data_IF_664152605324
#
_entry.id   IF_664152605324
#
_cell.length_a   1.000
_cell.length_b   1.000
_cell.length_c   1.000
_cell.angle_alpha   90.00
_cell.angle_beta   90.00
_cell.angle_gamma   90.00
#
_symmetry.space_group_name_H-M   'P 1'
#
loop_
_entity.id
_entity.type
_entity.pdbx_description
1 polymer ?
#
# COMPACT_ATOMS: atom_id res chain seq x y z
N UNK A 1 4.56 34.67 -52.56
CA UNK A 1 4.03 34.77 -54.25
C UNK A 1 4.15 33.01 -54.34
N UNK A 2 3.10 32.79 -55.06
CA UNK A 2 2.76 31.21 -55.97
C UNK A 2 3.38 29.79 -55.47
N UNK A 3 2.29 29.32 -55.09
CA UNK A 3 2.35 27.81 -55.03
C UNK A 3 1.67 27.74 -57.02
N UNK A 4 2.32 26.58 -57.41
CA UNK A 4 1.46 25.71 -57.58
C UNK A 4 2.02 24.11 -57.73
N UNK A 5 1.32 22.71 -57.38
CA UNK A 5 0.20 22.30 -57.89
C UNK A 5 1.08 21.26 -59.45
N UNK A 6 1.18 20.43 -60.02
CA UNK A 6 0.30 18.63 -59.51
C UNK A 6 1.16 17.78 -60.01
N UNK A 7 0.89 15.98 -60.45
CA UNK A 7 -0.45 15.37 -60.46
C UNK A 7 0.10 13.98 -60.22
N UNK A 8 -1.00 13.34 -59.35
CA UNK A 8 -1.51 11.96 -59.48
C UNK A 8 -0.98 10.25 -60.37
N UNK A 9 -1.66 9.48 -59.96
CA UNK A 9 -1.42 7.70 -60.31
C UNK A 9 -1.08 6.90 -59.17
N UNK A 10 -1.59 6.32 -58.62
CA UNK A 10 -3.06 5.69 -58.80
C UNK A 10 -3.08 4.57 -60.36
N UNK A 11 -3.24 3.11 -60.41
CA UNK A 11 -3.35 2.26 -60.44
C UNK A 11 -3.45 0.87 -59.67
N UNK A 12 -4.81 -0.27 -59.50
CA UNK A 12 -4.93 -1.03 -59.43
C UNK A 12 -6.37 -1.28 -60.78
N UNK A 13 -6.65 -2.62 -61.04
CA UNK A 13 -6.77 -3.67 -60.70
C UNK A 13 -6.00 -5.03 -60.83
N UNK A 14 -6.78 -6.24 -60.35
CA UNK A 14 -8.04 -7.19 -60.85
C UNK A 14 -8.33 -8.14 -60.57
N UNK A 15 -9.24 -8.69 -60.51
CA UNK A 15 -10.22 -9.73 -59.66
C UNK A 15 -10.68 -10.90 -60.27
N UNK A 16 -10.54 -12.19 -59.45
CA UNK A 16 -11.42 -13.66 -59.60
C UNK A 16 -10.93 -13.83 -58.32
N UNK A 17 -12.18 -14.63 -57.74
CA UNK A 17 -13.40 -14.98 -58.22
C UNK A 17 -13.64 -16.20 -59.10
N UNK A 18 -14.01 -17.38 -57.86
CA UNK A 18 -15.43 -17.77 -57.00
C UNK A 18 -15.15 -18.92 -56.71
N UNK A 19 -16.13 -19.26 -55.62
CA UNK A 19 -17.21 -19.64 -55.03
C UNK A 19 -17.76 -19.73 -53.98
N UNK A 20 -18.85 -20.27 -53.72
CA UNK A 20 -19.93 -19.68 -52.20
C UNK A 20 -20.54 -21.23 -52.24
N UNK A 21 -21.35 -21.09 -50.71
CA UNK A 21 -22.72 -21.84 -50.46
C UNK A 21 -22.56 -23.05 -49.92
N UNK A 22 -22.64 -23.82 -48.46
CA UNK A 22 -22.95 -25.08 -47.87
C UNK A 22 -23.10 -24.48 -46.50
N UNK A 23 -24.82 -24.51 -46.24
CA UNK A 23 -25.49 -24.47 -44.42
C UNK A 23 -26.14 -25.32 -44.99
N UNK A 24 -26.64 -26.43 -43.70
CA UNK A 24 -27.69 -26.77 -43.56
C UNK A 24 -27.67 -27.30 -41.83
N UNK A 25 -29.05 -27.50 -41.80
CA UNK A 25 -28.95 -28.05 -40.10
C UNK A 25 -29.31 -29.60 -40.27
N UNK A 26 -30.01 -30.41 -38.95
CA UNK A 26 -29.50 -31.96 -38.51
C UNK A 26 -30.54 -32.62 -38.69
N UNK A 27 -30.58 -34.08 -38.90
CA UNK A 27 -31.37 -35.24 -39.19
C UNK A 27 -31.03 -35.99 -38.09
N UNK A 28 -31.87 -36.55 -37.21
CA UNK A 28 -32.29 -38.16 -36.18
C UNK A 28 -32.34 -39.18 -37.51
N UNK A 29 -32.20 -40.31 -36.88
CA UNK A 29 -33.30 -41.33 -36.67
C UNK A 29 -33.22 -42.72 -36.40
N UNK A 30 -33.23 -43.56 -35.73
CA UNK A 30 -33.92 -45.17 -35.44
C UNK A 30 -32.42 -46.32 -35.97
N UNK A 31 -32.43 -47.36 -35.72
CA UNK A 31 -33.75 -48.31 -34.72
C UNK A 31 -32.65 -49.27 -34.11
N UNK A 32 -33.07 -50.06 -32.46
CA UNK A 32 -34.18 -50.01 -31.97
C UNK A 32 -34.13 -50.11 -30.55
N UNK A 33 -34.75 -50.70 -29.97
CA UNK A 33 -35.63 -51.13 -28.51
C UNK A 33 -35.81 -52.54 -28.21
N UNK A 34 -36.21 -52.89 -27.00
CA UNK A 34 -36.53 -53.89 -26.39
C UNK A 34 -36.42 -53.48 -25.21
N UNK A 35 -36.81 -53.62 -23.89
CA UNK A 35 -38.11 -53.67 -23.47
C UNK A 35 -38.42 -53.48 -21.94
N UNK A 36 -39.16 -52.76 -21.43
CA UNK A 36 -39.95 -52.27 -20.60
C UNK A 36 -41.45 -53.05 -19.79
N UNK A 37 -41.72 -53.54 -18.59
CA UNK A 37 -42.83 -53.36 -17.75
C UNK A 37 -42.96 -53.17 -16.74
N UNK A 38 -43.08 -52.08 -16.40
CA UNK A 38 -44.05 -51.45 -15.53
C UNK A 38 -44.80 -52.34 -13.79
N UNK A 39 -44.15 -51.54 -13.45
CA UNK A 39 -45.06 -51.27 -12.19
C UNK A 39 -45.65 -52.25 -11.21
N UNK A 40 -45.78 -51.34 -9.76
CA UNK A 40 -47.16 -51.46 -8.29
C UNK A 40 -46.49 -52.39 -7.35
N UNK A 41 -46.95 -51.87 -6.01
CA UNK A 41 -45.78 -52.37 -5.20
C UNK A 41 -45.31 -51.73 -3.95
N UNK A 42 -46.32 -51.08 -2.96
CA UNK A 42 -45.95 -50.87 -1.83
C UNK A 42 -47.47 -51.61 -0.69
N UNK A 43 -47.27 -51.55 0.46
CA UNK A 43 -45.86 -51.20 1.64
C UNK A 43 -45.32 -52.01 2.56
N UNK A 44 -44.31 -52.26 3.16
CA UNK A 44 -44.35 -52.41 4.34
C UNK A 44 -43.28 -51.32 5.45
N UNK A 45 -42.87 -51.60 6.77
CA UNK A 45 -42.00 -50.80 7.31
C UNK A 45 -41.48 -51.98 8.07
N UNK A 46 -40.03 -51.40 8.28
CA UNK A 46 -39.32 -52.09 9.38
C UNK A 46 -37.93 -50.64 9.99
N UNK A 47 -38.02 -50.32 10.99
CA UNK A 47 -37.49 -49.81 11.74
C UNK A 47 -35.73 -50.03 11.46
N UNK A 48 -35.23 -48.75 11.62
CA UNK A 48 -33.84 -48.54 11.92
C UNK A 48 -32.97 -47.27 12.45
N UNK A 49 -33.23 -46.56 12.90
CA UNK A 49 -32.82 -45.73 13.70
C UNK A 49 -30.72 -45.27 13.26
N UNK A 50 -30.53 -44.53 12.75
CA UNK A 50 -29.32 -44.39 12.02
C UNK A 50 -28.50 -43.31 11.92
N UNK A 51 -28.64 -42.67 13.50
CA UNK A 51 -27.60 -41.70 13.77
C UNK A 51 -26.97 -40.58 13.06
N UNK A 52 -27.40 -39.38 12.23
CA UNK A 52 -26.73 -38.59 11.47
C UNK A 52 -25.64 -37.83 12.99
N UNK A 53 -24.37 -37.89 12.60
CA UNK A 53 -23.32 -37.11 13.67
C UNK A 53 -22.75 -36.67 12.89
N UNK A 54 -22.37 -35.10 12.49
CA UNK A 54 -21.84 -34.47 11.98
C UNK A 54 -20.58 -34.50 12.47
N UNK A 55 -18.95 -35.08 11.67
CA UNK A 55 -17.45 -35.03 12.57
C UNK A 55 -17.37 -33.47 12.43
N UNK A 56 -17.68 -32.82 13.20
CA UNK A 56 -16.86 -31.02 13.77
C UNK A 56 -16.00 -31.68 14.63
N UNK A 57 -14.94 -30.93 13.74
CA UNK A 57 -13.84 -31.48 14.45
C UNK A 57 -13.05 -30.63 16.05
N UNK A 58 -13.04 -30.85 17.30
CA UNK A 58 -12.87 -30.62 18.68
C UNK A 58 -11.45 -30.14 18.83
N UNK A 59 -10.84 -29.45 17.95
CA UNK A 59 -9.75 -28.75 18.43
C UNK A 59 -9.58 -27.13 18.73
N UNK A 60 -10.97 -26.80 19.13
CA UNK A 60 -11.04 -25.29 19.35
C UNK A 60 -10.58 -25.10 20.91
N UNK A 61 -10.89 -25.83 21.95
CA UNK A 61 -10.86 -25.23 23.11
C UNK A 61 -9.11 -25.34 23.71
N UNK A 62 -8.35 -26.36 23.37
CA UNK A 62 -6.98 -25.99 23.86
C UNK A 62 -6.68 -24.37 23.49
N UNK A 63 -6.51 -24.40 22.36
CA UNK A 63 -5.67 -23.25 22.16
C UNK A 63 -6.07 -22.08 22.46
N UNK A 64 -7.71 -21.31 23.27
CA UNK A 64 -8.21 -20.91 24.31
C UNK A 64 -7.62 -20.44 25.34
N UNK A 65 -7.44 -22.02 26.38
CA UNK A 65 -6.95 -21.96 27.14
C UNK A 65 -5.28 -21.79 27.25
N UNK A 66 -4.09 -22.05 25.93
CA UNK A 66 -3.04 -22.13 25.97
C UNK A 66 -2.96 -20.03 25.34
N UNK A 67 -3.45 -19.21 25.34
CA UNK A 67 -3.66 -18.09 24.84
C UNK A 67 -3.78 -17.37 26.49
N UNK A 68 -4.77 -17.89 27.02
CA UNK A 68 -5.52 -17.46 28.72
C UNK A 68 -4.15 -17.72 29.44
N UNK A 69 -3.80 -18.52 29.35
CA UNK A 69 -2.14 -18.93 30.30
C UNK A 69 -1.41 -17.49 30.03
N UNK A 70 -0.92 -17.58 28.39
CA UNK A 70 -0.04 -16.11 27.92
C UNK A 70 -0.12 -14.69 28.71
N UNK A 71 -1.62 -14.56 28.34
CA UNK A 71 -1.68 -13.47 29.07
C UNK A 71 -1.64 -13.59 31.02
N UNK A 72 -2.04 -14.82 31.17
CA UNK A 72 -1.35 -14.68 32.93
C UNK A 72 -0.58 -14.21 33.18
N UNK A 73 0.35 -14.96 32.60
CA UNK A 73 2.06 -14.78 32.69
C UNK A 73 2.57 -13.69 32.22
N UNK A 74 2.41 -12.35 31.14
CA UNK A 74 2.32 -11.71 31.07
C UNK A 74 1.87 -10.46 31.68
N UNK A 75 0.87 -10.65 32.31
CA UNK A 75 0.20 -10.09 33.67
C UNK A 75 1.61 -9.96 34.55
N UNK A 76 1.51 -10.94 35.21
CA UNK A 76 2.49 -11.62 36.41
C UNK A 76 3.72 -10.83 36.20
N UNK A 77 4.36 -10.85 34.82
CA UNK A 77 5.79 -10.34 35.19
C UNK A 77 5.97 -8.89 35.02
N UNK A 78 4.38 -8.23 34.32
CA UNK A 78 4.25 -6.94 34.25
C UNK A 78 3.98 -6.01 35.75
N UNK A 79 3.12 -6.80 36.35
CA UNK A 79 3.69 -6.29 38.43
C UNK A 79 4.82 -6.54 38.80
N UNK A 80 5.64 -7.22 38.15
CA UNK A 80 6.41 -7.82 39.14
C UNK A 80 7.72 -6.82 38.52
N UNK A 81 7.24 -6.23 37.11
CA UNK A 81 8.32 -5.41 36.86
C UNK A 81 8.02 -3.30 37.67
N UNK A 82 6.46 -3.88 37.74
CA UNK A 82 5.79 -2.69 38.19
C UNK A 82 6.23 -2.07 39.79
N UNK A 83 6.12 -2.99 40.64
CA UNK A 83 6.50 -2.75 41.94
C UNK A 83 8.25 -3.03 42.17
N UNK A 84 9.01 -2.48 41.12
CA UNK A 84 10.44 -2.54 41.61
C UNK A 84 11.06 -1.07 40.90
N UNK A 85 10.20 0.02 40.42
CA UNK A 85 10.80 1.32 39.86
C UNK A 85 10.21 2.58 40.98
N UNK A 86 10.71 2.38 42.00
CA UNK A 86 10.51 3.70 43.08
C UNK A 86 11.17 4.84 42.63
N UNK A 87 10.57 5.78 42.95
CA UNK A 87 10.49 7.42 42.53
C UNK A 87 12.43 7.49 42.65
N UNK A 88 12.70 9.06 41.99
CA UNK A 88 13.40 10.18 42.35
C UNK A 88 12.59 11.38 41.27
N UNK A 89 12.18 11.77 42.39
CA UNK A 89 11.86 13.54 42.16
C UNK A 89 12.51 14.69 42.57
N UNK A 90 12.86 15.12 41.30
CA UNK A 90 13.67 16.62 41.80
C UNK A 90 12.96 17.78 40.79
N UNK A 91 12.58 18.13 41.23
CA UNK A 91 11.94 20.19 40.64
C UNK A 91 12.83 21.18 40.09
N UNK A 92 12.46 21.78 39.22
CA UNK A 92 12.83 22.70 38.27
C UNK A 92 11.54 23.53 37.49
N UNK A 93 11.58 25.05 37.85
CA UNK A 93 10.63 25.58 37.30
C UNK A 93 10.41 26.20 35.59
N UNK A 94 9.41 26.31 35.22
CA UNK A 94 9.42 27.13 34.28
C UNK A 94 10.16 28.29 34.21
N UNK A 95 10.72 28.99 32.88
CA UNK A 95 11.18 29.99 32.07
C UNK A 95 10.89 30.06 30.92
N UNK A 96 10.07 31.02 30.44
CA UNK A 96 9.56 31.64 29.54
C UNK A 96 10.58 32.20 28.28
N UNK A 97 10.45 32.30 26.97
CA UNK A 97 10.90 33.11 26.16
C UNK A 97 10.64 32.61 24.93
N UNK A 98 10.23 33.55 24.08
CA UNK A 98 9.33 33.13 22.86
C UNK A 98 10.39 32.31 21.74
N UNK A 99 10.59 31.44 21.15
CA UNK A 99 11.01 31.25 19.78
C UNK A 99 10.02 30.44 19.28
N UNK A 100 9.52 30.39 17.59
CA UNK A 100 8.74 29.80 17.05
C UNK A 100 9.48 28.62 16.00
N UNK A 101 10.00 27.72 16.74
CA UNK A 101 10.60 26.69 16.32
C UNK A 101 8.59 26.00 16.00
N UNK A 102 9.22 25.43 14.83
CA UNK A 102 8.16 24.41 14.24
C UNK A 102 8.52 23.00 15.06
N UNK A 103 7.41 22.59 15.97
CA UNK A 103 7.68 21.50 16.39
C UNK A 103 7.94 20.10 15.87
N UNK A 104 9.07 20.11 15.70
CA UNK A 104 9.30 18.94 15.79
C UNK A 104 9.85 17.90 16.48
N UNK A 105 8.64 17.38 16.80
CA UNK A 105 8.58 16.35 17.96
C UNK A 105 9.54 15.10 17.93
N UNK A 106 10.84 14.88 18.34
CA UNK A 106 11.84 13.99 18.78
C UNK A 106 10.95 12.47 18.31
N UNK A 107 12.06 11.18 17.65
CA UNK A 107 11.53 10.29 17.59
C UNK A 107 10.85 9.25 18.02
N UNK A 108 9.42 9.23 18.24
CA UNK A 108 8.42 8.56 18.41
C UNK A 108 8.38 7.08 19.30
N UNK A 109 9.20 6.61 18.63
CA UNK A 109 8.90 5.21 18.66
C UNK A 109 10.31 4.82 19.48
N UNK A 110 10.72 3.15 19.55
CA UNK A 110 12.07 2.58 20.74
C UNK A 110 12.53 2.98 19.25
N UNK A 111 13.49 3.91 21.22
CA UNK A 111 15.22 4.88 21.26
C UNK A 111 16.07 3.43 20.47
N UNK A 112 16.14 2.26 20.84
CA UNK A 112 16.82 1.29 20.39
C UNK A 112 16.85 1.13 19.21
N UNK A 113 15.42 0.87 18.80
CA UNK A 113 15.11 0.64 16.99
C UNK A 113 15.56 2.07 16.46
N UNK A 114 15.37 3.23 16.96
CA UNK A 114 15.72 4.22 15.95
C UNK A 114 17.69 4.20 16.58
N UNK A 115 18.12 4.29 17.24
CA UNK A 115 19.52 4.25 17.54
C UNK A 115 20.18 2.90 16.20
N UNK A 116 19.61 1.89 16.34
CA UNK A 116 19.77 1.28 15.16
C UNK A 116 19.30 1.47 13.73
N UNK A 117 18.70 2.08 13.31
CA UNK A 117 18.61 3.03 12.23
C UNK A 117 19.69 4.04 12.27
N UNK A 118 19.90 4.60 13.07
CA UNK A 118 20.93 5.80 13.08
C UNK A 118 22.58 5.04 12.74
N UNK A 119 22.70 3.68 13.19
CA UNK A 119 24.19 2.68 12.98
C UNK A 119 23.62 2.27 11.31
N UNK A 120 23.00 2.54 10.59
CA UNK A 120 23.76 2.03 8.94
C UNK A 120 24.24 3.15 8.65
N UNK A 121 25.30 2.37 7.78
CA UNK A 121 26.33 2.78 7.11
C UNK A 121 25.83 3.07 5.63
N UNK A 122 25.47 2.70 5.33
CA UNK A 122 24.83 2.53 3.60
C UNK A 122 23.47 3.30 3.70
N UNK A 123 22.73 4.06 3.32
CA UNK A 123 21.14 4.62 3.40
C UNK A 123 20.83 5.32 2.24
N UNK A 124 20.12 5.69 1.69
CA UNK A 124 19.80 7.05 0.67
C UNK A 124 20.25 8.43 1.20
N UNK A 125 20.95 8.73 0.69
CA UNK A 125 21.04 10.64 1.45
C UNK A 125 19.73 11.73 1.15
N UNK A 126 18.71 10.80 0.75
CA UNK A 126 17.69 11.79 0.38
C UNK A 126 16.54 11.30 1.29
N UNK A 127 16.89 9.91 2.47
CA UNK A 127 15.96 9.82 3.43
C UNK A 127 16.03 10.83 4.72
N UNK A 128 15.23 10.90 5.30
CA UNK A 128 15.39 11.90 6.78
C UNK A 128 15.82 10.41 7.79
N UNK A 129 15.76 11.35 8.69
CA UNK A 129 16.52 10.27 10.13
C UNK A 129 15.52 9.43 10.70
N UNK A 130 14.27 9.03 10.36
CA UNK A 130 13.16 8.14 10.40
C UNK A 130 13.00 7.31 9.64
N UNK A 131 13.66 7.32 8.24
CA UNK A 131 13.57 6.39 7.14
C UNK A 131 12.68 7.33 5.66
N UNK A 132 11.97 7.94 6.36
CA UNK A 132 11.41 9.24 5.32
C UNK A 132 11.95 9.55 4.14
N UNK A 133 11.58 8.95 2.99
CA UNK A 133 11.32 9.70 1.57
C UNK A 133 10.64 10.48 1.49
N UNK A 134 10.80 12.02 1.36
CA UNK A 134 9.68 12.92 1.39
C UNK A 134 9.94 13.16 0.00
N UNK A 135 8.91 13.43 -0.88
CA UNK A 135 8.64 14.36 -1.72
C UNK A 135 8.10 15.31 -2.05
N UNK A 136 8.44 16.47 -2.94
CA UNK A 136 7.98 17.54 -3.16
C UNK A 136 7.71 17.98 -5.00
N UNK A 137 7.32 19.03 -4.98
CA UNK A 137 7.91 20.16 -6.68
C UNK A 137 8.80 20.73 -6.14
N UNK A 138 9.50 20.62 -5.24
CA UNK A 138 10.98 21.18 -5.20
C UNK A 138 11.95 19.89 -5.10
N UNK A 139 11.38 18.47 -5.87
CA UNK A 139 12.20 17.41 -5.58
C UNK A 139 12.51 16.74 -4.45
N UNK A 140 13.35 15.80 -3.98
CA UNK A 140 13.36 14.78 -3.35
C UNK A 140 14.15 15.01 -1.78
N UNK A 141 13.90 15.03 -0.36
CA UNK A 141 14.70 14.96 0.85
C UNK A 141 13.65 16.08 1.26
N UNK A 142 13.78 15.60 2.77
CA UNK A 142 12.96 16.62 4.06
C UNK A 142 12.86 17.98 4.28
N UNK A 143 14.55 18.22 3.62
CA UNK A 143 14.64 19.60 3.44
C UNK A 143 14.07 20.54 1.74
N UNK A 144 13.33 19.49 1.18
CA UNK A 144 12.47 20.26 -0.07
C UNK A 144 11.25 20.57 0.53
N UNK A 145 10.69 20.30 1.21
CA UNK A 145 9.41 20.28 1.07
C UNK A 145 9.05 22.10 1.31
N UNK A 146 7.70 21.64 0.47
CA UNK A 146 6.81 23.46 -0.56
C UNK A 146 6.32 23.55 1.32
N UNK A 147 7.14 25.18 1.57
CA UNK A 147 6.69 25.76 2.25
C UNK A 147 4.96 26.03 2.39
N UNK A 148 4.37 26.08 3.40
CA UNK A 148 2.99 26.37 3.63
C UNK A 148 1.80 25.07 3.12
N UNK A 149 2.37 24.11 2.22
CA UNK A 149 1.96 22.97 1.98
C UNK A 149 2.20 21.60 2.87
N UNK A 150 0.66 21.10 3.45
CA UNK A 150 0.72 19.99 4.29
C UNK A 150 1.46 19.18 3.86
N UNK A 151 2.08 18.06 4.87
CA UNK A 151 2.48 17.11 4.63
C UNK A 151 1.54 15.81 4.92
N UNK A 152 1.75 14.60 3.57
CA UNK A 152 1.48 13.20 3.66
C UNK A 152 2.27 12.59 4.39
N UNK A 153 2.06 11.71 5.58
CA UNK A 153 3.04 10.91 5.91
C UNK A 153 2.26 9.32 5.41
N UNK A 154 3.16 8.41 4.65
CA UNK A 154 2.51 7.19 4.54
C UNK A 154 3.37 5.94 5.01
N UNK A 155 2.69 5.49 5.34
CA UNK A 155 3.15 3.84 5.68
C UNK A 155 2.67 2.72 4.99
N UNK A 156 3.32 1.79 4.66
CA UNK A 156 3.13 1.05 2.86
C UNK A 156 3.98 0.01 2.92
N UNK A 157 3.66 -1.50 2.93
CA UNK A 157 3.93 -2.71 2.60
C UNK A 157 4.10 -2.63 1.28
N UNK A 158 4.87 -3.30 -0.01
CA UNK A 158 4.31 -3.60 -1.27
C UNK A 158 3.86 -4.68 -1.18
N UNK A 159 3.84 -5.70 -0.41
CA UNK A 159 2.75 -6.58 -1.06
C UNK A 159 1.54 -6.89 0.19
N UNK A 160 1.35 -5.59 0.96
CA UNK A 160 0.19 -5.91 1.25
C UNK A 160 -1.09 -4.87 0.39
N UNK A 161 -2.18 -6.42 0.57
CA UNK A 161 -3.28 -5.57 -0.55
C UNK A 161 -4.13 -4.79 0.12
N UNK A 162 -3.97 -4.35 0.92
CA UNK A 162 -4.78 -2.27 1.74
C UNK A 162 -4.08 -1.71 1.16
N UNK A 163 -2.12 -1.32 1.10
CA UNK A 163 -2.32 -1.00 0.64
C UNK A 163 -1.97 -0.45 -0.73
N UNK A 164 -2.22 -1.60 -1.60
CA UNK A 164 -2.35 -1.63 -2.91
C UNK A 164 -3.77 -1.10 -3.40
N UNK A 165 -4.70 -1.21 -2.78
CA UNK A 165 -6.19 -0.67 -2.46
C UNK A 165 -6.65 1.25 -2.16
N UNK A 166 -5.32 1.04 -1.67
CA UNK A 166 -5.37 2.64 -0.75
C UNK A 166 -4.68 3.51 -2.32
N UNK A 167 -3.49 3.36 -2.54
CA UNK A 167 -2.85 3.65 -3.71
C UNK A 167 -3.46 3.45 -4.84
N UNK A 168 -4.02 2.72 -5.35
CA UNK A 168 -4.37 2.87 -6.42
C UNK A 168 -5.70 3.63 -6.94
N UNK A 169 -6.38 4.09 -5.26
CA UNK A 169 -7.78 5.13 -5.26
C UNK A 169 -6.41 6.57 -5.25
N UNK A 170 -5.57 6.82 -4.78
CA UNK A 170 -5.22 8.03 -4.37
C UNK A 170 -4.21 8.17 -4.86
N UNK A 171 -2.67 7.73 -5.61
CA UNK A 171 -1.93 8.15 -5.98
C UNK A 171 -2.04 8.96 -6.77
N UNK A 172 -3.20 8.95 -7.97
CA UNK A 172 -2.68 9.89 -9.54
C UNK A 172 -3.53 11.27 -9.30
N UNK A 173 -4.20 11.04 -7.76
CA UNK A 173 -4.39 12.84 -7.40
C UNK A 173 -3.13 13.32 -6.27
N UNK A 174 -2.22 11.93 -5.61
CA UNK A 174 -1.53 12.79 -4.98
C UNK A 174 0.05 13.30 -6.04
N UNK A 175 0.24 12.43 -7.14
CA UNK A 175 0.84 12.79 -8.19
C UNK A 175 0.77 14.58 -8.82
N UNK A 176 -0.51 14.46 -8.94
CA UNK A 176 -0.69 15.68 -9.40
C UNK A 176 -0.80 17.13 -8.42
N UNK A 177 -1.14 16.41 -7.33
CA UNK A 177 -1.09 17.49 -6.06
C UNK A 177 0.62 17.95 -5.63
N UNK A 178 1.53 16.68 -5.96
CA UNK A 178 2.92 16.95 -5.78
C UNK A 178 3.14 18.23 -6.83
N UNK A 179 3.37 17.29 -8.10
CA UNK A 179 3.32 18.49 -9.02
C UNK A 179 3.26 19.78 -9.21
N UNK A 180 2.16 20.48 -8.50
CA UNK A 180 1.17 21.64 -8.51
C UNK A 180 1.90 22.03 -7.30
N UNK A 181 2.72 21.34 -6.43
CA UNK A 181 3.30 22.30 -4.94
C UNK A 181 2.16 22.00 -3.98
N UNK A 182 0.94 21.58 -4.13
CA UNK A 182 -0.02 21.75 -3.57
C UNK A 182 -0.06 20.77 -1.92
N UNK A 183 1.48 19.59 -1.88
CA UNK A 183 1.55 18.67 -0.99
C UNK A 183 2.53 18.60 -1.12
N UNK A 184 3.29 17.90 0.15
CA UNK A 184 4.61 17.11 0.69
C UNK A 184 4.38 15.41 0.74
N UNK A 185 4.68 14.55 0.20
CA UNK A 185 4.45 13.49 0.44
C UNK A 185 6.09 12.35 1.15
N UNK A 186 5.43 12.26 2.25
CA UNK A 186 7.07 11.55 3.31
C UNK A 186 6.34 9.73 3.13
N UNK A 187 7.13 9.34 2.46
CA UNK A 187 6.80 7.87 2.08
C UNK A 187 7.83 6.96 2.75
N UNK A 188 7.04 6.37 3.64
CA UNK A 188 7.76 5.05 3.94
C UNK A 188 7.60 3.84 4.21
N UNK A 189 8.30 3.37 3.30
CA UNK A 189 8.24 1.78 2.43
C UNK A 189 8.51 0.73 3.68
N UNK A 190 7.98 -0.03 3.89
CA UNK A 190 8.00 -1.21 5.16
C UNK A 190 7.99 -3.13 4.67
N UNK A 191 9.16 -3.70 5.45
CA UNK A 191 9.61 -4.98 4.79
C UNK A 191 8.59 -5.55 5.82
N UNK A 192 7.00 -5.21 5.73
CA UNK A 192 6.37 -5.63 7.21
C UNK A 192 5.38 -7.11 7.26
N UNK A 193 5.77 -7.37 5.36
CA UNK A 193 5.19 -8.57 5.43
C UNK A 193 6.35 -9.66 4.70
N UNK A 194 7.60 -9.26 4.77
CA UNK A 194 8.49 -10.05 3.97
C UNK A 194 8.47 -11.32 4.41
N UNK A 195 7.80 -11.86 5.51
CA UNK A 195 8.45 -13.44 6.21
C UNK A 195 6.90 -14.43 5.41
N UNK A 196 6.03 -13.69 5.46
CA UNK A 196 4.95 -14.31 3.92
C UNK A 196 5.43 -14.23 2.76
N UNK A 197 6.53 -14.12 2.60
CA UNK A 197 7.11 -14.22 0.90
C UNK A 197 8.28 -15.38 0.72
N UNK A 198 8.33 -16.31 0.29
CA UNK A 198 9.79 -17.07 0.31
C UNK A 198 10.95 -16.32 -0.38
N UNK A 199 10.83 -15.38 -1.00
CA UNK A 199 12.16 -14.58 -1.34
C UNK A 199 12.17 -12.76 -0.99
N UNK A 200 11.47 -12.40 -0.34
CA UNK A 200 11.79 -11.31 1.00
C UNK A 200 11.82 -10.50 0.16
N UNK A 201 10.43 -10.35 -0.73
CA UNK A 201 9.62 -9.27 -1.73
C UNK A 201 9.50 -8.00 -1.32
N UNK A 202 9.06 -7.87 0.10
CA UNK A 202 9.08 -6.08 0.73
C UNK A 202 10.53 -5.55 0.39
N UNK A 203 11.34 -6.96 0.95
CA UNK A 203 13.02 -6.01 0.94
C UNK A 203 13.07 -5.79 -0.65
N UNK A 204 13.18 -6.67 -1.07
CA UNK A 204 13.49 -6.29 -2.43
C UNK A 204 13.10 -5.20 -3.41
N UNK A 205 11.65 -4.91 -3.00
CA UNK A 205 10.40 -3.99 -3.57
C UNK A 205 11.23 -2.23 -3.21
N UNK A 206 11.60 -2.35 -1.80
CA UNK A 206 11.83 -1.02 -0.75
C UNK A 206 12.91 -0.89 -1.04
N UNK A 207 13.48 -1.64 -1.19
CA UNK A 207 14.98 -1.71 -1.72
C UNK A 207 15.30 -1.14 -3.33
N UNK A 208 14.51 -1.44 -4.16
CA UNK A 208 14.73 -0.67 -5.62
C UNK A 208 14.03 0.81 -5.22
N UNK A 209 12.76 0.62 -4.42
CA UNK A 209 12.37 2.34 -3.87
C UNK A 209 13.27 3.24 -3.71
N UNK A 210 13.82 2.59 -2.51
CA UNK A 210 15.33 3.52 -1.79
C UNK A 210 16.22 3.68 -3.13
N UNK A 211 16.71 3.30 -3.89
CA UNK A 211 17.65 3.08 -4.87
C UNK A 211 16.88 4.44 -6.52
N UNK A 212 15.96 3.90 -6.63
CA UNK A 212 15.44 5.07 -7.51
C UNK A 212 14.91 6.81 -6.49
N UNK A 213 14.33 6.15 -5.26
CA UNK A 213 14.84 7.88 -4.30
C UNK A 213 16.03 8.38 -4.86
N UNK A 214 17.43 7.73 -4.38
CA UNK A 214 18.61 8.04 -4.45
C UNK A 214 19.10 8.92 -6.26
N UNK A 215 18.39 7.98 -6.89
CA UNK A 215 19.45 8.08 -8.16
C UNK A 215 18.74 8.76 -9.10
N UNK A 216 17.07 8.09 -9.23
CA UNK A 216 16.35 9.05 -10.38
C UNK A 216 14.63 9.47 -9.21
N UNK A 217 14.90 10.56 -8.70
CA UNK A 217 14.11 10.23 -8.20
C UNK A 217 12.57 11.08 -8.54
N UNK A 218 12.57 11.32 -9.72
CA UNK A 218 11.52 11.99 -10.29
C UNK A 218 10.20 11.28 -10.49
N UNK A 219 10.78 9.94 -10.82
CA UNK A 219 10.22 8.47 -11.35
C UNK A 219 9.75 8.22 -10.26
N UNK A 220 9.88 8.38 -8.79
CA UNK A 220 9.83 7.75 -7.49
C UNK A 220 7.93 7.57 -7.18
N UNK A 221 7.30 8.73 -7.61
CA UNK A 221 6.17 8.46 -7.26
C UNK A 221 5.29 7.60 -8.39
N UNK A 222 5.99 7.97 -9.57
CA UNK A 222 5.69 6.55 -11.00
C UNK A 222 5.90 5.12 -10.72
N UNK A 223 6.67 4.40 -9.65
CA UNK A 223 6.95 3.73 -9.24
C UNK A 223 6.55 2.73 -8.37
N UNK A 224 6.15 3.61 -7.49
CA UNK A 224 5.96 3.63 -6.50
C UNK A 224 4.60 3.26 -6.26
N UNK A 225 3.76 3.93 -7.64
CA UNK A 225 2.43 3.49 -7.75
C UNK A 225 2.46 2.29 -8.19
N UNK A 226 3.19 1.93 -9.44
CA UNK A 226 3.46 1.00 -10.48
C UNK A 226 3.75 -0.32 -9.61
N UNK A 227 4.49 -0.54 -8.82
CA UNK A 227 4.89 -1.86 -7.50
C UNK A 227 3.56 -1.97 -6.78
N UNK A 228 2.15 -1.10 -7.02
CA UNK A 228 1.09 -1.29 -6.14
C UNK A 228 0.07 -1.52 -7.72
N UNK A 229 0.22 -1.84 -9.05
CA UNK A 229 -0.53 -1.78 -10.15
C UNK A 229 -1.07 -3.34 -9.39
N UNK A 230 -2.40 -3.47 -9.93
CA UNK A 230 -3.13 -4.93 -9.59
C UNK A 230 -2.94 -6.25 -10.45
N UNK A 231 -1.86 -6.21 -11.74
CA UNK A 231 -1.88 -7.13 -12.24
C UNK A 231 0.14 -7.26 -11.79
N UNK A 232 0.61 -6.51 -11.04
CA UNK A 232 1.76 -6.74 -10.53
C UNK A 232 2.51 -7.07 -9.37
N UNK A 233 1.39 -6.15 -8.35
CA UNK A 233 1.43 -6.65 -6.49
C UNK A 233 1.13 -8.48 -6.44
N UNK A 234 2.22 -9.34 -5.95
CA UNK A 234 1.26 -10.83 -5.49
C UNK A 234 0.70 -11.02 -4.63
N UNK A 235 -0.30 -11.64 -4.64
CA UNK A 235 -1.39 -12.17 -3.50
C UNK A 235 -0.42 -12.41 -2.30
N UNK A 236 -0.82 -11.87 -0.85
CA UNK A 236 -0.01 -12.20 0.14
C UNK A 236 -0.76 -13.76 1.10
N UNK A 237 -1.49 -14.28 0.58
CA UNK A 237 -2.17 -15.76 0.66
C UNK A 237 -1.65 -16.45 -0.20
N UNK A 238 -1.58 -16.29 -1.11
CA UNK A 238 -1.21 -17.41 -2.77
C UNK A 238 0.32 -16.83 -2.99
N UNK A 239 0.87 -16.57 -2.60
CA UNK A 239 2.47 -15.70 -3.12
C UNK A 239 2.96 -16.38 -4.31
N UNK A 240 3.42 -15.47 -5.06
CA UNK A 240 4.02 -16.26 -6.33
C UNK A 240 5.23 -15.06 -6.46
N UNK A 241 5.98 -15.65 -6.77
CA UNK A 241 7.65 -15.00 -6.29
C UNK A 241 7.62 -14.39 -7.99
N UNK A 242 7.92 -12.71 -7.60
CA UNK A 242 8.04 -12.31 -8.79
C UNK A 242 9.81 -11.54 -8.98
N UNK A 243 10.09 -11.72 -9.81
CA UNK A 243 11.52 -12.19 -10.03
C UNK A 243 12.32 -10.57 -10.32
N UNK A 244 13.44 -10.30 -10.00
CA UNK A 244 14.31 -8.98 -10.05
C UNK A 244 13.96 -8.27 -11.36
N UNK A 245 14.08 -9.15 -12.72
CA UNK A 245 14.26 -8.69 -14.05
C UNK A 245 12.52 -8.47 -13.80
N UNK A 246 11.72 -8.82 -13.35
CA UNK A 246 10.56 -8.24 -13.50
C UNK A 246 9.88 -6.82 -12.89
N UNK A 247 10.47 -6.75 -11.57
CA UNK A 247 11.02 -5.85 -11.11
C UNK A 247 12.04 -4.65 -11.59
N UNK A 248 12.10 -5.19 -12.38
CA UNK A 248 13.49 -4.14 -12.90
C UNK A 248 12.49 -3.44 -13.91
N UNK A 249 11.88 -4.58 -15.37
CA UNK A 249 10.76 -3.77 -16.36
C UNK A 249 9.98 -3.22 -15.74
N UNK A 250 8.81 -3.22 -14.51
CA UNK A 250 8.23 -2.48 -14.03
C UNK A 250 8.43 -0.86 -14.01
N UNK A 251 9.52 -0.88 -13.16
CA UNK A 251 10.56 0.48 -12.91
C UNK A 251 10.66 1.18 -14.35
N UNK A 252 11.36 0.62 -15.71
CA UNK A 252 11.71 1.07 -17.02
C UNK A 252 10.08 1.78 -17.68
N UNK A 253 9.16 0.43 -17.62
CA UNK A 253 7.73 0.77 -17.86
C UNK A 253 7.38 2.35 -17.40
N UNK A 254 7.76 2.80 -16.29
CA UNK A 254 7.43 4.11 -15.59
C UNK A 254 8.61 5.20 -15.88
N UNK A 255 9.69 5.28 -16.59
CA UNK A 255 10.95 6.03 -17.32
C UNK A 255 11.98 5.77 -16.74
N UNK A 256 12.04 4.58 -15.25
CA UNK A 256 13.30 4.78 -14.71
C UNK A 256 14.76 3.61 -15.33
N UNK A 257 15.53 4.68 -15.47
CA UNK A 257 16.63 4.11 -16.82
C UNK A 257 16.86 2.80 -16.49
N UNK A 258 17.55 2.04 -17.03
CA UNK A 258 17.58 0.02 -17.03
C UNK A 258 18.73 -0.26 -16.43
N UNK A 259 19.59 1.02 -16.60
CA UNK A 259 20.81 0.74 -15.97
C UNK A 259 20.99 1.25 -14.24
N UNK A 260 19.54 2.06 -14.48
CA UNK A 260 19.84 1.79 -12.38
C UNK A 260 18.46 0.40 -12.35
N UNK A 261 17.55 0.15 -13.21
CA UNK A 261 16.71 -0.76 -12.62
C UNK A 261 17.68 -2.34 -12.64
N UNK A 262 18.34 -2.92 -13.56
CA UNK A 262 19.16 -3.59 -13.66
C UNK A 262 20.15 -4.07 -12.32
N UNK A 263 20.31 -3.03 -11.13
CA UNK A 263 21.08 -3.19 -10.18
C UNK A 263 20.01 -3.40 -9.27
N UNK A 264 18.61 -3.30 -8.86
CA UNK A 264 18.18 -3.57 -7.78
C UNK A 264 18.51 -5.12 -6.91
N UNK A 265 18.59 -5.91 -7.97
CA UNK A 265 18.83 -7.00 -7.29
C UNK A 265 20.47 -6.94 -6.15
N UNK A 266 21.14 -6.13 -6.28
CA UNK A 266 22.40 -5.97 -5.96
C UNK A 266 21.90 -5.58 -4.07
N UNK A 267 20.57 -5.14 -3.56
CA UNK A 267 20.31 -4.97 -2.38
C UNK A 267 21.04 -4.01 -1.61
N UNK A 268 21.25 -2.71 -2.51
CA UNK A 268 22.03 -1.69 -1.24
C UNK A 268 22.13 -1.38 0.00
N UNK A 269 20.53 -1.34 -0.36
CA UNK A 269 19.75 -0.62 0.99
C UNK A 269 18.87 -1.77 1.86
N UNK A 270 18.86 -2.79 1.47
CA UNK A 270 17.95 -3.96 2.60
C UNK A 270 18.72 -3.74 3.87
N UNK A 271 19.51 -3.50 4.38
CA UNK A 271 20.28 -3.22 5.93
C UNK A 271 19.39 -2.22 6.36
N UNK A 272 19.34 -0.76 5.29
CA UNK A 272 18.54 0.31 5.88
C UNK A 272 16.94 0.11 5.88
N UNK A 273 16.52 -0.32 5.08
CA UNK A 273 15.38 -0.88 5.24
C UNK A 273 14.83 -1.63 6.42
N UNK A 274 15.20 -3.22 6.57
CA UNK A 274 15.11 -3.79 7.83
C UNK A 274 15.07 -2.45 9.08
N UNK A 275 15.84 -1.25 9.20
CA UNK A 275 15.97 -0.52 10.28
C UNK A 275 14.77 0.49 10.50
N UNK A 276 14.58 0.97 9.09
CA UNK A 276 13.18 1.73 8.85
C UNK A 276 11.98 0.85 9.09
N UNK A 277 11.79 -0.18 8.70
CA UNK A 277 10.62 -0.73 9.35
C UNK A 277 10.39 -1.16 10.77
N UNK A 278 11.86 -1.62 11.64
CA UNK A 278 11.90 -1.99 12.93
C UNK A 278 11.78 -0.61 13.63
N UNK A 279 11.83 0.10 12.80
CA UNK A 279 11.39 1.70 14.01
C UNK A 279 10.23 2.03 13.45
N UNK A 280 9.71 2.17 12.43
CA UNK A 280 8.43 2.64 12.26
C UNK A 280 7.31 1.66 12.74
N UNK A 281 7.19 0.21 13.04
CA UNK A 281 6.37 -0.39 14.00
C UNK A 281 6.25 0.32 15.25
N UNK A 282 6.96 0.76 15.93
CA UNK A 282 7.35 0.70 17.42
C UNK A 282 6.77 2.72 17.29
N UNK A 283 6.51 3.13 16.39
CA UNK A 283 6.45 5.01 16.52
C UNK A 283 5.00 4.86 16.99
N UNK A 284 4.99 6.11 18.18
CA UNK A 284 3.74 6.00 19.00
C UNK A 284 2.84 7.00 18.26
N UNK A 285 2.71 8.06 17.32
CA UNK A 285 2.80 9.02 16.69
C UNK A 285 1.41 8.62 15.67
N UNK A 286 1.97 7.17 15.02
CA UNK A 286 1.64 6.40 13.71
C UNK A 286 0.90 5.29 13.96
N UNK A 287 0.42 5.26 15.72
CA UNK A 287 -0.77 4.33 15.58
C UNK A 287 -2.24 4.74 15.46
N UNK A 288 -3.26 3.61 15.43
CA UNK A 288 -4.64 4.20 14.95
C UNK A 288 -5.07 4.37 16.78
N UNK A 289 -6.42 4.95 16.67
CA UNK A 289 -7.10 4.96 18.35
C UNK A 289 -7.66 3.97 19.07
N UNK A 290 -6.97 2.61 18.78
CA UNK A 290 -6.83 1.61 19.65
C UNK A 290 -5.42 1.08 19.87
N UNK A 291 -4.28 2.43 19.64
CA UNK A 291 -2.98 1.77 20.19
C UNK A 291 -1.88 0.77 18.90
N UNK A 292 -2.72 0.60 17.68
CA UNK A 292 -2.44 -0.88 17.36
C UNK A 292 -1.36 0.34 16.09
N UNK A 293 -0.44 -0.44 15.13
CA UNK A 293 0.32 -0.23 14.16
C UNK A 293 -0.13 -0.93 12.82
N UNK A 294 -0.30 -0.38 11.71
CA UNK A 294 -1.13 -1.03 10.41
C UNK A 294 -0.65 -0.21 9.34
N UNK A 295 -0.17 -1.13 7.83
CA UNK A 295 -0.61 -0.88 6.49
C UNK A 295 -1.69 -1.01 5.66
N UNK A 296 -2.15 0.13 5.23
CA UNK A 296 -1.32 1.41 5.10
C UNK A 296 -1.95 2.57 6.28
N UNK A 297 -1.12 3.12 7.16
CA UNK A 297 -1.35 3.99 8.16
C UNK A 297 -0.72 5.68 6.75
N UNK A 298 -1.88 6.63 7.04
CA UNK A 298 -1.58 7.85 6.44
C UNK A 298 -1.94 8.90 7.46
N UNK A 299 -0.56 9.28 7.62
CA UNK A 299 -0.95 10.97 8.58
C UNK A 299 -0.76 12.33 8.14
N UNK A 300 -1.32 13.04 8.44
CA UNK A 300 -1.63 14.24 7.81
C UNK A 300 -1.32 15.14 8.88
N UNK A 301 0.00 16.44 8.54
CA UNK A 301 0.62 16.95 9.47
C UNK A 301 1.14 16.45 10.77
N UNK A 302 1.65 15.14 10.91
CA UNK A 302 2.32 14.96 12.06
C UNK A 302 1.02 13.99 12.92
N UNK A 303 -0.25 13.48 12.60
CA UNK A 303 -1.53 13.25 13.15
C UNK A 303 -1.95 12.07 11.80
N UNK A 304 -2.07 10.66 12.29
CA UNK A 304 -2.86 9.59 12.21
C UNK A 304 -4.13 10.19 11.24
N UNK A 305 -4.46 9.81 9.60
CA UNK A 305 -5.91 10.34 9.81
C UNK A 305 -6.75 9.15 9.34
N UNK A 306 -7.91 9.04 9.94
CA UNK A 306 -8.74 7.70 10.05
C UNK A 306 -9.33 7.35 8.92
N UNK A 307 -8.55 6.50 8.15
CA UNK A 307 -8.79 5.91 6.95
C UNK A 307 -10.11 5.52 6.72
N UNK A 308 -10.44 4.89 8.10
CA UNK A 308 -11.82 3.73 7.94
C UNK A 308 -13.15 4.80 7.80
N UNK A 309 -12.72 5.75 9.05
CA UNK A 309 -13.92 6.82 8.81
C UNK A 309 -14.27 7.77 7.64
N UNK A 310 -13.32 7.90 6.75
CA UNK A 310 -12.89 8.50 5.47
C UNK A 310 -13.43 7.95 4.66
N UNK A 311 -12.99 6.57 4.48
CA UNK A 311 -13.66 5.70 3.26
C UNK A 311 -15.61 5.64 3.87
N UNK A 312 -15.32 5.22 5.01
CA UNK A 312 -16.98 5.18 5.44
C UNK A 312 -17.73 6.23 5.18
N UNK A 313 -17.46 7.34 5.25
CA UNK A 313 -18.32 8.97 4.98
C UNK A 313 -18.29 9.55 3.61
N UNK A 314 -17.72 8.54 2.13
CA UNK A 314 -17.88 8.78 1.06
C UNK A 314 -18.53 7.90 0.64
N UNK A 315 -18.85 6.35 0.80
CA UNK A 315 -19.70 5.46 0.25
C UNK A 315 -18.94 4.28 0.52
N UNK A 316 -17.37 3.91 0.35
CA UNK A 316 -16.57 3.20 0.67
C UNK A 316 -15.02 3.48 0.61
N UNK A 317 -14.42 2.41 -0.12
CA UNK A 317 -12.62 2.90 -0.35
C UNK A 317 -12.69 3.18 -2.01
N UNK A 318 -13.34 2.88 -2.43
CA UNK A 318 -12.97 3.52 -3.88
C UNK A 318 -13.80 5.28 -4.01
N UNK A 319 -14.02 5.73 -2.91
CA UNK A 319 -14.05 7.26 -2.97
C UNK A 319 -13.57 7.92 -1.78
N UNK A 320 -12.12 7.23 -1.22
CA UNK A 320 -10.74 7.74 -0.69
C UNK A 320 -10.03 8.67 -1.12
N UNK A 321 -10.56 9.02 -2.26
CA UNK A 321 -9.86 10.58 -2.96
C UNK A 321 -10.52 11.32 -2.78
N UNK A 322 -11.74 11.09 -2.50
CA UNK A 322 -13.04 12.33 -2.16
C UNK A 322 -12.99 12.90 -0.79
N UNK A 323 -12.34 11.58 -0.19
CA UNK A 323 -12.17 11.84 1.26
C UNK A 323 -11.03 12.68 1.58
N UNK A 324 -10.30 12.39 0.80
CA UNK A 324 -8.55 13.23 0.80
C UNK A 324 -8.90 14.33 0.92
N UNK A 325 -9.56 15.03 -0.65
CA UNK A 325 -9.50 16.33 -0.63
C UNK A 325 -10.45 17.28 0.02
N UNK A 326 -11.58 16.22 0.58
CA UNK A 326 -11.96 17.12 1.55
C UNK A 326 -11.26 17.15 3.36
N UNK A 327 -10.69 16.05 3.44
CA UNK A 327 -9.75 16.00 4.50
C UNK A 327 -8.33 17.37 4.36
N UNK A 328 -8.14 17.53 3.08
CA UNK A 328 -7.13 18.75 2.82
C UNK A 328 -7.42 19.73 2.24
N UNK A 329 -8.81 20.23 2.30
CA UNK A 329 -10.06 21.17 2.34
C UNK A 329 -9.66 21.57 0.92
N UNK A 330 -9.27 20.86 -0.15
CA UNK A 330 -8.89 21.24 -1.28
C UNK A 330 -10.21 21.11 -2.04
N UNK A 331 -10.58 21.25 -3.20
CA UNK A 331 -11.35 21.21 -4.44
C UNK A 331 -11.24 20.07 -5.31
N UNK A 332 -12.02 19.47 -6.19
CA UNK A 332 -11.53 18.75 -7.03
C UNK A 332 -11.29 19.65 -8.43
N UNK A 333 -11.75 20.43 -8.67
CA UNK A 333 -11.31 21.08 -9.66
C UNK A 333 -10.05 22.51 -9.51
N UNK A 334 -9.89 22.00 -7.99
CA UNK A 334 -8.60 22.95 -7.87
C UNK A 334 -7.19 21.55 -8.24
N UNK A 335 -7.47 20.59 -8.10
CA UNK A 335 -5.95 19.32 -7.91
C UNK A 335 -5.64 19.89 -9.07
N UNK A 336 -3.91 19.97 -8.65
CA UNK A 336 -3.40 20.16 -9.95
C UNK A 336 -2.89 21.36 -10.35
N UNK A 337 -3.46 22.45 -9.93
CA UNK A 337 -3.53 23.85 -10.09
C UNK A 337 -2.43 24.50 -9.10
N UNK A 338 -1.32 24.68 -9.95
CA UNK A 338 -0.34 25.70 -9.07
C UNK A 338 -1.37 27.11 -8.26
N UNK A 339 -0.81 26.81 -7.18
CA UNK A 339 -1.59 28.25 -6.22
C UNK A 339 -2.85 27.96 -5.72
N UNK A 340 -3.20 26.91 -5.97
CA UNK A 340 -4.58 26.81 -5.13
C UNK A 340 -3.88 25.84 -4.39
N UNK A 341 -3.82 26.15 -2.79
CA UNK A 341 -3.45 25.54 -1.52
C UNK A 341 -4.03 24.83 -1.12
N UNK A 342 -4.53 23.44 -0.43
CA UNK A 342 -4.54 22.80 0.24
C UNK A 342 -5.52 24.00 1.47
N UNK A 343 -6.27 24.34 2.17
CA UNK A 343 -6.69 25.26 3.09
C UNK A 343 -6.58 24.92 4.41
N UNK A 344 -5.84 23.78 4.77
CA UNK A 344 -5.48 22.99 6.06
C UNK A 344 -3.53 23.82 6.34
N UNK A 345 -2.99 24.24 4.71
CA UNK A 345 -1.73 24.28 5.07
C UNK A 345 -0.81 23.27 5.95
N UNK A 346 0.32 23.54 6.07
CA UNK A 346 1.43 22.69 6.89
C UNK A 346 1.11 22.70 8.05
N UNK A 347 0.21 23.10 8.83
CA UNK A 347 -0.14 22.79 10.08
C UNK A 347 -1.21 22.45 10.85
N UNK A 348 -2.55 22.66 9.92
CA UNK A 348 -3.81 22.84 10.04
C UNK A 348 -4.13 21.34 10.33
N UNK A 349 -4.78 20.67 11.01
CA UNK A 349 -5.37 19.25 11.18
C UNK A 349 -6.44 19.05 9.96
N UNK A 350 -6.32 17.48 9.70
CA UNK A 350 -7.67 17.42 8.57
C UNK A 350 -8.61 17.70 8.91
N UNK A 351 -9.45 18.09 7.71
CA UNK A 351 -11.32 18.21 8.05
C UNK A 351 -11.44 17.11 8.17
N UNK A 352 -12.79 17.53 9.46
CA UNK A 352 -13.65 16.05 9.39
C UNK A 352 -14.54 15.93 8.39
N UNK A 353 -14.36 15.11 7.78
CA UNK A 353 -15.05 14.31 6.94
C UNK A 353 -17.06 14.07 7.36
N UNK A 354 -17.85 14.93 6.74
CA UNK A 354 -19.19 14.76 7.15
C UNK A 354 -20.17 14.37 6.12
#
# INVERSE_FOLDING_TARGET
MTKPLEQNGHEEPDQTGVDAVGAAEPADSHIATEEEPAETGQPQESELEGTVFAQRSRRLPLVLVAVALVLVLAAGIYMLWADHSGDDQSAQKPSSTGSTAQVSQGPSGDAKAYKALQEVTVTPSVADDQGGLTVSANGIGSRKKVADAPTLEIFMDPMCPWCGKVGRVIDPQLQRMIGAGQINVTYNFLNFLDSASSDQYSSRVDNALAMVAQEDPDHLPAFAAAVFAADFQPDESSYQAVSDARLADQAVGVGVPRSLADRFAQGTYRPWVDKVNAYAITRKDAKDAKGEFSTPTIMINGKVWDLTAAAKSQGGLEHLDRALLKALGLKSQDVGHQGKMPSIGAQGKALKVR
#
